data_IF_197225916064
#
_entry.id   IF_197225916064
#
_cell.length_a   1.000
_cell.length_b   1.000
_cell.length_c   1.000
_cell.angle_alpha   90.00
_cell.angle_beta   90.00
_cell.angle_gamma   90.00
#
_symmetry.space_group_name_H-M   'P 1'
#
loop_
_entity.id
_entity.type
_entity.pdbx_description
1 polymer ?
#
# COMPACT_ATOMS: atom_id res chain seq x y z
N UNK A 1 19.29 -22.76 -54.03
CA UNK A 1 20.33 -21.49 -53.47
C UNK A 1 19.75 -21.54 -51.72
N UNK A 2 20.97 -21.86 -51.47
CA UNK A 2 21.20 -21.57 -49.78
C UNK A 2 20.96 -19.89 -49.49
N UNK A 3 19.93 -19.99 -48.58
CA UNK A 3 20.96 -19.20 -46.81
C UNK A 3 20.02 -19.13 -46.30
N UNK A 4 20.20 -18.80 -44.56
CA UNK A 4 19.52 -18.82 -43.23
C UNK A 4 19.31 -17.65 -42.98
N UNK A 5 18.09 -17.73 -41.87
CA UNK A 5 18.37 -16.69 -40.82
C UNK A 5 17.54 -17.55 -39.20
N UNK A 6 18.56 -17.84 -38.18
CA UNK A 6 18.01 -17.28 -37.19
C UNK A 6 16.56 -17.55 -36.19
N UNK A 7 17.49 -18.06 -35.37
CA UNK A 7 16.06 -18.93 -34.61
C UNK A 7 15.95 -17.90 -33.20
N UNK A 8 14.89 -17.72 -33.33
CA UNK A 8 14.15 -16.59 -32.31
C UNK A 8 13.64 -17.57 -30.86
N UNK A 9 14.30 -17.25 -29.76
CA UNK A 9 13.94 -18.04 -28.81
C UNK A 9 12.28 -17.79 -28.52
N UNK A 10 12.16 -18.32 -26.98
CA UNK A 10 10.39 -18.60 -27.01
C UNK A 10 9.73 -17.09 -26.36
N UNK A 11 8.78 -16.83 -26.56
CA UNK A 11 8.14 -15.57 -26.08
C UNK A 11 7.85 -16.07 -24.56
N UNK A 12 7.61 -15.35 -23.51
CA UNK A 12 6.42 -16.12 -22.05
C UNK A 12 5.08 -16.10 -22.91
N UNK A 13 4.91 -17.05 -22.91
CA UNK A 13 3.66 -17.54 -23.43
C UNK A 13 2.65 -16.79 -23.00
N UNK A 14 1.12 -16.09 -23.83
CA UNK A 14 0.03 -16.00 -23.46
C UNK A 14 -1.06 -16.33 -22.17
N UNK A 15 -0.35 -17.65 -21.91
CA UNK A 15 -0.67 -18.50 -20.98
C UNK A 15 -0.39 -18.23 -19.13
N UNK A 16 0.33 -17.42 -19.11
CA UNK A 16 0.59 -16.83 -17.59
C UNK A 16 -0.44 -15.64 -17.61
N UNK A 17 -0.31 -14.55 -18.65
CA UNK A 17 -1.12 -13.66 -18.46
C UNK A 17 -2.57 -14.15 -18.25
N UNK A 18 -3.14 -14.90 -18.82
CA UNK A 18 -4.61 -16.05 -18.65
C UNK A 18 -4.35 -16.54 -16.77
N UNK A 19 -3.17 -17.00 -16.78
CA UNK A 19 -3.48 -17.36 -15.39
C UNK A 19 -3.09 -16.38 -14.53
N UNK A 20 -2.77 -15.65 -14.51
CA UNK A 20 -2.84 -13.88 -13.31
C UNK A 20 -4.38 -13.83 -13.63
N UNK A 21 -5.30 -13.63 -15.06
CA UNK A 21 -6.53 -12.92 -15.33
C UNK A 21 -7.42 -14.17 -15.01
N UNK A 22 -7.31 -15.58 -15.03
CA UNK A 22 -7.89 -16.36 -14.62
C UNK A 22 -8.19 -16.46 -13.08
N UNK A 23 -6.75 -16.90 -12.40
CA UNK A 23 -6.94 -16.58 -10.95
C UNK A 23 -7.78 -16.09 -9.71
N UNK A 24 -7.80 -14.94 -10.55
CA UNK A 24 -8.67 -13.74 -10.12
C UNK A 24 -9.88 -13.83 -10.09
N UNK A 25 -10.39 -14.70 -10.79
CA UNK A 25 -11.41 -14.89 -11.33
C UNK A 25 -12.32 -16.35 -10.70
N UNK A 26 -11.77 -17.05 -10.19
CA UNK A 26 -11.78 -18.41 -10.02
C UNK A 26 -11.69 -18.59 -8.30
N UNK A 27 -12.91 -17.62 -7.87
CA UNK A 27 -13.27 -17.94 -6.22
C UNK A 27 -14.56 -19.43 -5.94
N UNK A 28 -14.53 -19.96 -6.78
CA UNK A 28 -15.30 -21.26 -6.74
C UNK A 28 -14.68 -22.35 -7.33
N UNK A 29 -13.65 -22.99 -6.95
CA UNK A 29 -14.17 -24.50 -6.53
C UNK A 29 -12.78 -25.34 -5.98
N UNK A 30 -13.44 -26.60 -5.42
CA UNK A 30 -12.76 -27.60 -4.43
C UNK A 30 -11.04 -28.05 -4.65
N UNK A 31 -10.09 -27.82 -3.74
CA UNK A 31 -8.70 -28.58 -3.47
C UNK A 31 -8.96 -29.71 -4.64
N UNK A 32 -8.06 -29.42 -5.05
CA UNK A 32 -7.04 -31.18 -5.82
C UNK A 32 -5.65 -30.58 -5.71
N UNK A 33 -5.32 -31.81 -5.07
CA UNK A 33 -3.67 -32.20 -4.78
C UNK A 33 -2.90 -33.12 -6.12
N UNK A 34 -1.73 -32.29 -6.61
CA UNK A 34 -1.08 -33.18 -6.97
C UNK A 34 0.22 -33.22 -7.06
N UNK A 35 0.49 -34.07 -6.46
CA UNK A 35 2.51 -34.50 -6.14
C UNK A 35 2.76 -34.21 -7.30
N UNK A 36 4.25 -34.26 -7.14
CA UNK A 36 5.56 -33.88 -8.19
C UNK A 36 7.00 -34.00 -7.16
N UNK A 37 7.94 -35.01 -7.69
CA UNK A 37 8.54 -36.03 -6.82
C UNK A 37 10.00 -34.66 -6.45
N UNK A 38 10.49 -34.71 -5.88
CA UNK A 38 11.79 -34.47 -5.10
C UNK A 38 12.98 -34.87 -6.28
N UNK A 39 14.06 -34.16 -6.92
CA UNK A 39 15.39 -34.74 -6.49
C UNK A 39 16.37 -33.82 -7.54
N UNK A 40 17.16 -33.18 -7.64
CA UNK A 40 18.72 -32.58 -7.98
C UNK A 40 18.42 -31.08 -8.04
N UNK A 41 19.46 -30.16 -7.93
CA UNK A 41 20.64 -30.35 -7.73
C UNK A 41 21.86 -29.67 -6.65
N UNK A 42 22.00 -30.02 -5.96
CA UNK A 42 23.92 -29.64 -5.27
C UNK A 42 24.39 -29.29 -6.27
N UNK A 43 25.40 -28.45 -6.04
CA UNK A 43 26.91 -27.62 -5.68
C UNK A 43 26.59 -26.04 -6.55
N UNK A 44 26.80 -25.11 -5.61
CA UNK A 44 28.04 -24.29 -5.64
C UNK A 44 28.26 -23.25 -3.73
N UNK A 45 28.99 -23.96 -3.09
CA UNK A 45 29.62 -23.30 -2.18
C UNK A 45 30.91 -22.74 -2.94
N UNK A 46 31.39 -21.61 -2.39
CA UNK A 46 32.54 -20.89 -2.43
C UNK A 46 32.74 -19.42 -3.09
N UNK A 47 32.07 -18.28 -2.55
CA UNK A 47 33.06 -17.57 -2.94
C UNK A 47 32.98 -15.88 -2.01
N UNK A 48 33.91 -15.89 -0.62
CA UNK A 48 33.75 -15.08 0.34
C UNK A 48 33.66 -13.73 -0.12
N UNK A 49 33.14 -12.66 0.11
CA UNK A 49 33.62 -11.63 -0.13
C UNK A 49 32.92 -10.16 1.43
N UNK A 50 33.87 -10.06 2.17
CA UNK A 50 33.53 -9.11 3.49
C UNK A 50 32.93 -7.62 2.27
N UNK A 51 31.52 -7.16 2.52
CA UNK A 51 31.51 -5.77 2.70
C UNK A 51 30.38 -5.26 3.69
N UNK A 52 31.25 -5.15 4.84
CA UNK A 52 30.92 -4.22 6.06
C UNK A 52 30.50 -2.53 5.21
N UNK A 53 29.45 -2.30 4.59
CA UNK A 53 29.41 -1.09 4.58
C UNK A 53 28.00 -0.34 5.18
N UNK A 54 27.82 -0.28 6.17
CA UNK A 54 27.20 0.40 7.78
C UNK A 54 27.66 1.83 7.04
N UNK A 55 26.71 2.34 6.26
CA UNK A 55 26.92 3.93 5.74
C UNK A 55 26.15 4.61 7.22
N UNK A 56 27.03 5.10 8.46
CA UNK A 56 26.67 5.60 9.15
C UNK A 56 26.45 6.83 9.33
N UNK A 57 25.16 7.76 8.60
CA UNK A 57 24.67 8.74 8.83
C UNK A 57 24.79 9.14 10.24
N UNK A 58 25.81 9.48 10.75
CA UNK A 58 26.12 9.93 11.87
C UNK A 58 25.16 11.35 12.05
N UNK A 59 24.24 11.22 13.21
CA UNK A 59 23.23 12.45 13.70
C UNK A 59 24.63 13.73 13.94
N UNK A 60 25.35 14.64 13.33
CA UNK A 60 25.82 15.75 13.34
C UNK A 60 24.92 16.91 13.99
N UNK A 61 24.64 16.73 15.58
CA UNK A 61 23.86 18.56 16.22
C UNK A 61 24.69 19.48 15.36
N UNK A 62 23.93 19.81 14.71
CA UNK A 62 25.05 21.49 14.32
C UNK A 62 24.25 21.79 12.41
N UNK A 63 23.70 22.52 12.57
CA UNK A 63 23.97 23.40 10.87
C UNK A 63 22.13 22.90 10.09
N UNK A 64 21.28 23.80 10.50
CA UNK A 64 20.43 24.13 9.08
C UNK A 64 19.93 23.29 8.79
N UNK A 65 18.15 23.86 8.71
CA UNK A 65 17.36 23.49 7.99
C UNK A 65 17.15 23.69 6.44
N UNK A 66 17.85 23.02 5.73
CA UNK A 66 18.09 23.58 4.43
C UNK A 66 18.54 22.03 3.60
N UNK A 67 16.87 21.29 3.42
CA UNK A 67 16.61 20.50 2.14
C UNK A 67 15.32 19.97 2.70
N UNK A 68 14.22 20.61 1.56
CA UNK A 68 13.09 20.75 1.46
C UNK A 68 12.84 18.77 0.60
N UNK A 69 13.88 18.16 0.47
CA UNK A 69 14.17 17.05 -0.02
C UNK A 69 14.05 15.84 1.15
N UNK A 70 14.38 16.17 2.38
CA UNK A 70 14.11 15.48 3.39
C UNK A 70 13.25 15.11 4.00
N UNK A 71 12.47 14.02 4.66
CA UNK A 71 11.34 13.55 5.38
C UNK A 71 12.15 14.65 6.56
N UNK A 72 10.97 15.49 7.77
CA UNK A 72 11.78 16.82 8.44
C UNK A 72 12.42 15.84 9.95
N UNK A 73 13.10 16.21 10.75
CA UNK A 73 14.28 15.81 11.77
C UNK A 73 12.82 15.51 12.89
N UNK A 74 12.09 16.63 13.04
CA UNK A 74 11.27 16.24 14.28
C UNK A 74 9.91 15.35 13.91
N UNK A 75 9.19 15.58 12.82
CA UNK A 75 8.38 14.24 12.50
C UNK A 75 9.39 12.68 12.64
N UNK A 76 10.78 12.66 12.50
CA UNK A 76 11.12 11.48 12.81
C UNK A 76 11.26 10.92 14.41
N UNK A 77 11.49 12.22 15.17
CA UNK A 77 11.28 12.30 16.46
C UNK A 77 9.83 11.95 17.23
N UNK A 78 9.11 12.38 16.52
CA UNK A 78 7.91 12.20 17.18
C UNK A 78 7.68 10.67 16.98
N UNK A 79 8.01 10.21 15.29
CA UNK A 79 6.82 8.85 15.19
C UNK A 79 7.38 7.81 16.32
N UNK A 80 9.04 8.50 16.75
CA UNK A 80 9.65 7.21 17.85
C UNK A 80 9.13 7.10 19.12
N UNK A 81 9.05 8.63 19.25
CA UNK A 81 8.23 8.95 20.89
C UNK A 81 6.61 8.36 20.56
N UNK A 82 6.34 8.37 19.55
CA UNK A 82 4.48 7.63 19.73
C UNK A 82 4.62 6.41 19.30
N UNK A 83 5.77 5.91 18.79
CA UNK A 83 5.61 4.34 19.00
C UNK A 83 5.85 3.60 20.17
N UNK A 84 7.29 4.33 20.83
CA UNK A 84 6.93 3.81 22.48
C UNK A 84 5.89 4.27 23.32
N UNK A 85 5.06 5.25 22.94
CA UNK A 85 3.54 5.42 23.90
C UNK A 85 2.81 4.20 23.42
N UNK A 86 2.92 3.69 22.28
CA UNK A 86 1.94 2.28 21.96
C UNK A 86 2.39 0.95 22.16
N UNK A 87 3.79 0.45 21.73
CA UNK A 87 4.08 -0.59 22.07
C UNK A 87 5.29 -0.47 23.70
N UNK A 88 5.04 -1.32 24.34
CA UNK A 88 5.43 -0.97 25.44
C UNK A 88 7.06 -1.63 25.52
N UNK A 89 7.47 -2.60 24.26
CA UNK A 89 8.60 -3.42 24.09
C UNK A 89 9.67 -2.13 23.80
N UNK A 90 8.99 -1.02 22.67
CA UNK A 90 9.75 0.03 22.21
C UNK A 90 9.90 0.70 23.19
N UNK A 91 8.99 1.03 24.48
CA UNK A 91 9.28 1.88 25.37
C UNK A 91 10.25 1.98 26.20
N UNK A 92 10.30 0.09 26.71
CA UNK A 92 11.31 -0.26 27.51
C UNK A 92 12.73 -0.13 26.66
N UNK A 93 13.42 0.13 25.51
CA UNK A 93 14.13 0.96 24.67
C UNK A 93 14.72 0.00 24.00
N UNK A 94 13.77 -1.63 23.47
CA UNK A 94 14.17 -2.63 23.02
C UNK A 94 13.45 -2.12 20.91
N UNK A 95 14.46 -2.84 20.06
CA UNK A 95 14.56 -2.56 18.95
C UNK A 95 13.12 -2.66 18.73
N UNK A 96 12.58 -3.88 18.40
CA UNK A 96 11.73 -4.67 17.89
C UNK A 96 10.42 -4.72 18.63
N UNK A 97 9.20 -4.40 18.27
CA UNK A 97 7.89 -4.17 19.22
C UNK A 97 7.44 -5.95 19.59
N UNK A 98 6.12 -5.66 20.33
CA UNK A 98 5.94 -6.79 21.49
C UNK A 98 4.77 -7.93 21.09
N UNK A 99 4.65 -7.53 19.55
CA UNK A 99 3.63 -8.32 19.43
C UNK A 99 3.39 -9.36 18.25
N UNK A 100 4.89 -9.28 17.64
CA UNK A 100 4.66 -10.68 16.67
C UNK A 100 6.41 -10.73 16.70
N UNK A 101 6.97 -11.86 16.23
CA UNK A 101 8.49 -11.27 15.38
C UNK A 101 8.65 -10.94 13.92
N UNK A 102 9.73 -10.05 14.46
CA UNK A 102 9.95 -9.38 13.42
C UNK A 102 10.03 -10.28 11.74
N UNK A 103 9.45 -9.95 10.82
CA UNK A 103 9.25 -10.36 9.29
C UNK A 103 9.34 -9.57 8.06
N UNK A 104 9.27 -9.88 6.85
CA UNK A 104 8.79 -9.34 5.64
C UNK A 104 7.41 -8.53 6.10
N UNK A 105 6.67 -9.35 6.29
CA UNK A 105 5.03 -8.67 6.88
C UNK A 105 4.79 -7.85 7.56
N UNK A 106 5.64 -7.84 8.88
CA UNK A 106 5.23 -7.11 10.25
C UNK A 106 7.09 -6.73 10.35
N UNK A 107 8.10 -5.87 10.15
CA UNK A 107 9.32 -5.44 10.30
C UNK A 107 9.60 -4.71 11.62
N UNK A 108 8.44 -4.11 12.27
CA UNK A 108 8.61 -3.73 13.58
C UNK A 108 8.35 -4.95 14.46
N UNK A 109 7.26 -5.78 14.21
CA UNK A 109 6.89 -6.36 14.96
C UNK A 109 5.72 -5.86 16.15
N UNK A 110 5.44 -5.05 15.95
CA UNK A 110 4.05 -3.84 16.61
C UNK A 110 2.95 -4.37 16.06
N UNK A 111 1.54 -4.22 16.78
CA UNK A 111 0.62 -4.21 16.23
C UNK A 111 0.48 -3.30 15.60
N UNK A 112 0.27 -1.68 15.78
CA UNK A 112 0.47 -0.61 14.93
C UNK A 112 1.54 0.07 15.20
N UNK A 113 1.49 0.64 14.28
CA UNK A 113 3.29 1.79 13.91
C UNK A 113 2.72 2.83 13.71
N UNK A 114 2.84 4.07 14.46
CA UNK A 114 3.22 5.41 13.42
C UNK A 114 3.52 5.00 12.21
N UNK A 115 2.89 5.93 11.69
CA UNK A 115 3.58 6.37 10.18
C UNK A 115 3.40 7.30 9.33
N UNK A 116 2.41 8.64 10.07
CA UNK A 116 2.69 9.65 9.75
C UNK A 116 1.97 10.75 10.98
N UNK A 117 2.70 12.00 11.14
CA UNK A 117 2.25 12.76 12.00
C UNK A 117 1.51 13.72 11.22
N UNK A 118 -0.18 14.37 11.85
CA UNK A 118 -0.74 13.61 12.99
C UNK A 118 -1.17 12.29 12.54
N UNK A 119 -1.39 11.68 13.92
CA UNK A 119 -2.91 10.67 13.68
C UNK A 119 -2.57 9.20 12.89
N UNK A 120 -1.41 9.02 12.18
CA UNK A 120 -1.47 8.05 11.58
C UNK A 120 -0.94 6.77 11.68
N UNK A 121 -1.12 5.68 11.39
CA UNK A 121 -0.47 4.48 12.11
C UNK A 121 -0.98 3.39 11.04
N UNK A 122 -0.30 2.33 10.77
CA UNK A 122 -0.53 0.88 10.24
C UNK A 122 -0.29 -0.15 10.76
N UNK A 123 -1.09 -1.02 10.44
CA UNK A 123 -1.31 -2.60 10.69
C UNK A 123 -0.53 -3.70 10.07
N UNK A 124 0.15 -4.07 9.91
CA UNK A 124 0.50 -5.18 9.03
C UNK A 124 1.12 -6.16 9.74
N UNK A 125 0.32 -7.10 8.48
CA UNK A 125 -0.20 -8.96 8.87
C UNK A 125 0.21 -9.47 7.61
N UNK A 126 1.13 -10.85 7.36
CA UNK A 126 1.40 -11.77 6.63
C UNK A 126 -0.01 -12.11 6.09
N UNK A 127 0.37 -12.05 4.22
CA UNK A 127 -1.00 -12.18 3.59
C UNK A 127 -0.59 -13.04 2.72
N UNK A 128 -1.37 -14.07 2.49
CA UNK A 128 -0.77 -16.00 1.49
C UNK A 128 -1.72 -15.70 0.52
N UNK A 129 -1.12 -15.06 -0.95
CA UNK A 129 -1.93 -15.30 -2.06
C UNK A 129 -1.53 -16.72 -2.67
N UNK A 130 -1.93 -17.44 -2.94
CA UNK A 130 -1.30 -18.74 -3.76
C UNK A 130 -0.01 -19.53 -2.55
N UNK A 131 -0.39 -19.32 -1.36
CA UNK A 131 1.39 -19.42 -0.47
C UNK A 131 2.60 -18.72 -0.91
N UNK A 132 2.00 -17.66 -1.36
CA UNK A 132 3.30 -16.60 -1.61
C UNK A 132 2.78 -15.55 -0.58
N UNK A 133 3.64 -15.21 0.48
CA UNK A 133 3.62 -14.03 1.48
C UNK A 133 3.95 -12.75 0.65
N UNK A 134 2.58 -12.03 0.33
CA UNK A 134 2.42 -10.61 -0.02
C UNK A 134 2.67 -9.74 0.52
N UNK A 135 2.32 -10.04 1.95
CA UNK A 135 2.43 -9.08 2.81
C UNK A 135 0.83 -8.09 3.00
N UNK A 136 0.49 -7.49 3.65
CA UNK A 136 -0.74 -7.25 3.63
C UNK A 136 -0.66 -5.56 4.89
N UNK A 137 -1.05 -4.63 4.66
CA UNK A 137 -0.59 -3.16 5.10
C UNK A 137 -2.32 -2.51 5.49
N UNK A 138 -2.87 -2.00 6.44
CA UNK A 138 -3.77 -1.42 6.89
C UNK A 138 -3.63 -0.12 7.49
N UNK A 139 -3.85 0.68 7.36
CA UNK A 139 -4.04 1.80 7.65
C UNK A 139 -5.11 2.67 8.64
N UNK A 140 -4.68 3.00 10.01
CA UNK A 140 -5.55 3.80 10.54
C UNK A 140 -5.19 5.35 10.86
N UNK A 141 -6.38 6.20 10.98
CA UNK A 141 -6.09 7.73 10.72
C UNK A 141 -7.19 8.53 12.12
N UNK A 142 -6.43 8.92 12.94
CA UNK A 142 -7.32 9.85 13.95
C UNK A 142 -8.21 10.84 12.89
N UNK A 143 -9.33 11.17 12.89
CA UNK A 143 -9.87 12.07 12.73
C UNK A 143 -9.92 13.24 13.29
N UNK A 144 -10.45 14.48 13.11
CA UNK A 144 -10.79 15.49 14.00
C UNK A 144 -12.21 15.20 14.46
N UNK A 145 -13.00 14.64 13.94
CA UNK A 145 -14.00 13.93 15.06
C UNK A 145 -14.12 13.51 16.05
N UNK A 146 -14.79 13.58 17.28
CA UNK A 146 -14.36 13.02 18.40
C UNK A 146 -15.63 12.40 18.70
N UNK A 147 -15.81 10.91 19.36
CA UNK A 147 -16.43 9.64 19.91
C UNK A 147 -17.24 11.07 21.18
N UNK A 148 -18.12 10.69 22.07
CA UNK A 148 -19.00 10.94 22.74
C UNK A 148 -18.07 10.89 24.23
N UNK A 149 -16.98 9.57 24.26
CA UNK A 149 -16.23 9.73 25.31
C UNK A 149 -14.80 10.52 25.36
N UNK A 150 -14.60 11.19 24.25
CA UNK A 150 -14.13 12.70 24.04
C UNK A 150 -12.36 11.78 23.39
N UNK A 151 -12.39 10.03 22.63
CA UNK A 151 -11.77 9.95 21.99
C UNK A 151 -11.70 10.59 20.43
N UNK A 152 -10.60 10.31 20.05
CA UNK A 152 -10.88 10.51 18.20
C UNK A 152 -11.31 8.88 17.73
N UNK A 153 -12.36 9.64 16.61
CA UNK A 153 -12.92 8.73 15.85
C UNK A 153 -11.56 8.33 14.81
N UNK A 154 -12.13 7.02 14.30
CA UNK A 154 -10.98 6.25 13.58
C UNK A 154 -11.83 6.09 12.29
N UNK A 155 -10.67 6.36 11.19
CA UNK A 155 -10.66 5.56 10.12
C UNK A 155 -9.91 4.82 9.68
N UNK A 156 -10.14 3.70 9.43
CA UNK A 156 -9.11 2.58 8.70
C UNK A 156 -9.72 1.84 7.52
N UNK A 157 -8.31 2.02 6.82
CA UNK A 157 -8.29 1.53 5.56
C UNK A 157 -8.05 0.06 4.91
N UNK A 158 -8.00 -0.51 4.07
CA UNK A 158 -7.61 -2.02 3.68
C UNK A 158 -7.45 -2.80 5.34
N UNK A 159 -8.88 -2.97 5.73
CA UNK A 159 -8.81 -3.63 6.63
C UNK A 159 -7.80 -4.98 6.83
N UNK A 160 -7.48 -5.22 8.17
CA UNK A 160 -6.39 -6.43 8.26
C UNK A 160 -6.51 -7.44 9.13
N UNK A 161 -6.12 -8.70 9.22
CA UNK A 161 -6.90 -9.69 10.15
C UNK A 161 -6.73 -9.08 11.16
N UNK A 162 -8.44 -8.83 12.33
CA UNK A 162 -7.81 -8.45 13.77
C UNK A 162 -7.75 -9.65 14.48
N UNK A 163 -6.88 -9.35 15.24
CA UNK A 163 -6.50 -10.36 16.44
C UNK A 163 -6.40 -9.64 17.51
N UNK A 164 -6.55 -10.47 18.54
CA UNK A 164 -6.83 -9.66 19.88
C UNK A 164 -5.62 -8.56 20.67
N UNK A 165 -4.61 -8.62 19.79
CA UNK A 165 -3.49 -7.55 20.33
C UNK A 165 -3.85 -6.20 19.22
N UNK A 166 -4.54 -6.35 18.28
CA UNK A 166 -4.93 -5.17 17.01
C UNK A 166 -6.25 -4.78 17.61
N UNK A 167 -6.73 -5.32 18.41
CA UNK A 167 -7.99 -5.32 18.94
C UNK A 167 -7.85 -4.00 19.95
N UNK A 168 -6.77 -4.43 20.96
CA UNK A 168 -6.40 -4.12 22.20
C UNK A 168 -5.87 -2.54 21.43
N UNK A 169 -4.72 -2.72 20.73
CA UNK A 169 -4.21 -1.73 20.34
C UNK A 169 -5.62 -0.47 19.35
N UNK A 170 -5.91 -0.81 19.07
CA UNK A 170 -7.18 -0.14 18.62
C UNK A 170 -8.44 0.56 19.44
N UNK A 171 -8.33 -0.07 20.33
CA UNK A 171 -9.60 0.42 21.36
C UNK A 171 -8.87 1.90 22.49
N UNK A 172 -7.47 1.57 22.42
CA UNK A 172 -7.04 2.27 22.86
C UNK A 172 -6.72 3.19 22.41
N UNK A 173 -6.89 3.96 21.04
CA UNK A 173 -6.52 4.55 20.34
C UNK A 173 -7.33 5.45 19.84
N UNK A 174 -8.95 5.00 19.49
CA UNK A 174 -10.10 5.81 19.18
C UNK A 174 -11.19 4.36 18.65
N UNK A 175 -12.23 5.71 18.76
CA UNK A 175 -13.59 4.60 18.35
C UNK A 175 -13.75 4.56 16.64
N UNK A 176 -13.74 3.04 16.42
CA UNK A 176 -13.83 2.66 14.61
C UNK A 176 -14.87 3.76 14.18
N UNK A 177 -15.20 4.66 13.68
CA UNK A 177 -16.05 5.42 12.82
C UNK A 177 -16.52 4.83 11.49
N UNK A 178 -15.30 4.57 10.72
CA UNK A 178 -15.23 4.47 9.23
C UNK A 178 -14.22 3.37 9.18
N UNK A 179 -14.68 2.29 8.64
CA UNK A 179 -13.83 1.10 7.61
C UNK A 179 -14.37 1.14 6.07
N UNK A 180 -12.82 1.34 5.75
CA UNK A 180 -13.00 1.41 3.79
C UNK A 180 -12.32 0.02 3.18
N UNK A 181 -13.01 -0.71 2.38
CA UNK A 181 -12.24 -1.32 1.29
C UNK A 181 -12.25 -1.00 0.22
N UNK A 182 -10.47 -0.12 0.14
CA UNK A 182 -10.20 0.63 -0.94
C UNK A 182 -10.25 -0.08 -2.44
N UNK A 183 -10.06 -1.20 -3.05
CA UNK A 183 -10.76 -1.79 -4.10
C UNK A 183 -11.30 -3.27 -3.93
N UNK A 184 -10.82 -4.27 -5.45
CA UNK A 184 -12.01 -5.67 -5.09
C UNK A 184 -11.04 -6.56 -4.28
N UNK A 185 -9.61 -6.29 -4.13
CA UNK A 185 -8.55 -7.18 -3.46
C UNK A 185 -8.46 -7.09 -1.80
N UNK A 186 -8.76 -6.31 -1.53
CA UNK A 186 -8.32 -5.35 0.13
C UNK A 186 -9.97 -5.55 0.89
N UNK A 187 -10.67 -6.36 0.41
CA UNK A 187 -11.90 -6.78 0.74
C UNK A 187 -12.20 -8.29 2.29
N UNK A 188 -10.99 -8.95 1.73
CA UNK A 188 -11.18 -10.42 2.66
C UNK A 188 -11.32 -10.20 4.13
N UNK A 189 -11.07 -8.98 4.75
CA UNK A 189 -11.29 -8.64 6.14
C UNK A 189 -12.43 -7.87 6.50
N UNK A 190 -13.28 -7.47 5.55
CA UNK A 190 -14.01 -6.06 5.89
C UNK A 190 -15.35 -6.98 6.73
N UNK A 191 -15.93 -8.29 6.13
CA UNK A 191 -16.50 -8.83 6.87
C UNK A 191 -16.60 -9.06 8.18
N UNK A 192 -15.30 -9.50 8.34
CA UNK A 192 -14.69 -9.32 10.45
C UNK A 192 -14.92 -8.25 11.03
N UNK A 193 -14.45 -7.07 9.98
CA UNK A 193 -14.47 -5.54 10.83
C UNK A 193 -15.92 -4.86 11.07
N UNK A 194 -17.10 -5.44 10.07
CA UNK A 194 -18.22 -5.28 10.66
C UNK A 194 -18.93 -5.77 11.59
N UNK A 195 -18.46 -7.36 11.39
CA UNK A 195 -18.85 -7.91 12.68
C UNK A 195 -18.54 -7.64 13.86
N UNK A 196 -17.05 -6.85 13.94
CA UNK A 196 -16.70 -6.54 15.74
C UNK A 196 -17.04 -4.78 15.67
N UNK A 197 -17.26 -4.06 15.11
CA UNK A 197 -17.75 -2.93 15.53
C UNK A 197 -19.00 -2.55 14.67
N UNK A 198 -19.73 -3.13 14.80
CA UNK A 198 -21.81 -3.06 14.45
C UNK A 198 -21.85 -1.78 13.98
N UNK A 199 -21.19 -0.51 14.73
CA UNK A 199 -21.55 1.09 14.82
C UNK A 199 -20.83 1.72 14.00
N UNK A 200 -20.08 1.42 13.26
CA UNK A 200 -18.86 1.80 12.57
C UNK A 200 -19.66 1.78 11.00
N UNK A 201 -19.64 2.98 10.20
CA UNK A 201 -19.81 2.83 8.73
C UNK A 201 -18.76 2.03 8.08
N UNK A 202 -19.17 0.87 6.86
CA UNK A 202 -18.32 0.07 6.10
C UNK A 202 -19.03 0.89 4.99
N UNK A 203 -17.52 1.22 4.50
CA UNK A 203 -17.32 1.79 3.05
C UNK A 203 -16.76 1.06 2.32
N UNK A 204 -17.50 1.06 0.55
CA UNK A 204 -17.01 -0.16 -0.29
C UNK A 204 -16.33 0.66 -1.60
N UNK A 205 -15.26 -0.07 -2.32
CA UNK A 205 -15.35 0.96 -3.47
C UNK A 205 -16.15 0.96 -4.56
N UNK A 206 -16.50 1.52 -5.68
CA UNK A 206 -17.96 1.20 -6.54
C UNK A 206 -17.71 0.04 -7.02
N UNK A 207 -18.58 -1.03 -6.89
CA UNK A 207 -19.26 -1.95 -7.14
C UNK A 207 -18.99 -3.20 -6.45
N UNK A 208 -18.38 -2.74 -5.09
CA UNK A 208 -18.06 -3.73 -4.26
C UNK A 208 -19.02 -4.29 -3.71
N UNK A 209 -20.38 -3.38 -3.03
CA UNK A 209 -21.36 -4.37 -2.69
C UNK A 209 -22.45 -5.69 -3.23
N UNK A 210 -21.98 -4.90 -4.30
CA UNK A 210 -22.81 -6.32 -5.77
C UNK A 210 -21.77 -7.63 -5.65
N UNK A 211 -20.50 -7.32 -5.52
CA UNK A 211 -19.33 -8.44 -5.24
C UNK A 211 -19.83 -9.08 -3.89
N UNK A 212 -19.36 -8.58 -2.79
CA UNK A 212 -19.53 -9.04 -1.59
C UNK A 212 -20.37 -8.58 -0.61
N UNK A 213 -21.64 -8.72 -0.95
CA UNK A 213 -22.88 -8.42 -0.60
C UNK A 213 -23.22 -9.28 1.10
N UNK A 214 -22.50 -9.77 1.91
CA UNK A 214 -22.27 -10.61 3.14
C UNK A 214 -21.97 -9.80 3.93
N UNK A 215 -20.97 -8.88 3.36
CA UNK A 215 -20.79 -7.09 4.10
C UNK A 215 -21.69 -6.22 4.59
N UNK A 216 -21.84 -5.85 6.03
CA UNK A 216 -22.88 -4.99 5.97
C UNK A 216 -22.04 -3.59 6.10
N UNK A 217 -22.51 -3.48 4.51
CA UNK A 217 -21.79 -2.24 4.01
C UNK A 217 -22.86 -1.11 3.97
N UNK A 218 -22.45 0.17 4.65
CA UNK A 218 -23.10 1.57 4.58
C UNK A 218 -23.17 2.00 3.38
N UNK A 219 -22.04 2.01 2.30
CA UNK A 219 -22.54 2.47 0.92
C UNK A 219 -21.41 2.52 0.06
N UNK A 220 -21.30 2.70 -0.85
CA UNK A 220 -20.08 3.26 -1.79
C UNK A 220 -19.62 4.20 -2.26
N UNK A 221 -18.10 4.62 -1.96
CA UNK A 221 -17.59 5.93 -2.06
C UNK A 221 -18.34 5.83 -3.76
N UNK A 222 -18.38 7.21 -3.90
CA UNK A 222 -19.10 7.99 -5.56
C UNK A 222 -18.03 7.29 -6.85
N UNK A 223 -18.55 6.75 -7.91
CA UNK A 223 -17.96 6.50 -8.84
C UNK A 223 -17.71 7.91 -9.41
N UNK A 224 -16.04 7.34 -9.34
CA UNK A 224 -15.60 9.00 -10.37
C UNK A 224 -15.14 9.98 -9.23
N UNK A 225 -15.22 9.94 -7.89
CA UNK A 225 -15.09 10.63 -6.78
C UNK A 225 -13.49 11.23 -7.20
N UNK A 226 -13.35 12.46 -6.73
CA UNK A 226 -11.99 13.53 -7.33
C UNK A 226 -12.15 14.34 -5.57
N UNK A 227 -10.78 14.87 -5.90
CA UNK A 227 -10.46 15.77 -4.81
C UNK A 227 -11.19 16.98 -4.98
N UNK A 228 -11.51 18.32 -4.89
CA UNK A 228 -12.00 19.17 -5.15
C UNK A 228 -10.95 20.16 -5.85
N UNK A 229 -9.98 19.94 -5.46
CA UNK A 229 -8.77 20.71 -6.30
C UNK A 229 -8.40 19.99 -7.70
N UNK A 230 -8.80 18.63 -7.87
CA UNK A 230 -8.40 18.21 -9.11
C UNK A 230 -8.98 18.57 -10.24
N UNK A 231 -8.17 18.99 -11.65
CA UNK A 231 -8.63 19.57 -12.81
C UNK A 231 -9.92 19.00 -13.80
N UNK A 232 -10.91 19.90 -13.63
CA UNK A 232 -11.85 19.45 -14.48
C UNK A 232 -12.93 18.55 -13.29
N UNK A 233 -12.60 18.72 -11.99
CA UNK A 233 -13.62 18.12 -10.95
C UNK A 233 -15.09 18.97 -11.40
N UNK A 234 -16.13 17.48 -11.94
CA UNK A 234 -17.37 17.74 -11.21
C UNK A 234 -17.92 17.93 -9.93
N UNK A 235 -18.61 18.64 -10.13
CA UNK A 235 -19.30 19.52 -8.67
C UNK A 235 -19.59 18.30 -7.94
N UNK A 236 -20.26 17.51 -8.32
CA UNK A 236 -20.95 16.03 -7.65
C UNK A 236 -19.71 15.05 -7.36
N UNK A 237 -18.59 15.48 -8.25
CA UNK A 237 -17.82 14.02 -7.67
C UNK A 237 -16.86 14.47 -6.64
N UNK A 238 -16.99 15.79 -5.99
CA UNK A 238 -16.05 16.51 -4.94
C UNK A 238 -17.01 16.42 -3.69
N UNK A 239 -18.29 15.83 -3.75
CA UNK A 239 -18.97 15.96 -2.58
C UNK A 239 -18.82 14.63 -1.84
N UNK A 240 -19.22 14.52 -0.37
CA UNK A 240 -19.01 13.30 0.20
C UNK A 240 -19.93 12.81 -0.63
N UNK A 241 -20.30 11.26 -0.56
CA UNK A 241 -20.96 10.28 -0.47
C UNK A 241 -22.33 10.11 0.69
N UNK A 242 -23.70 9.64 0.11
CA UNK A 242 -24.49 9.80 1.33
C UNK A 242 -24.83 7.88 1.60
N UNK A 243 -24.57 7.37 2.74
CA UNK A 243 -24.84 5.33 2.98
C UNK A 243 -25.92 5.75 2.05
N UNK A 244 -26.19 4.39 2.27
CA UNK A 244 -27.81 3.39 1.76
C UNK A 244 -28.73 4.07 2.78
N UNK A 245 -28.22 4.02 4.51
CA UNK A 245 -28.73 4.65 5.21
C UNK A 245 -29.19 6.30 5.38
N UNK A 246 -28.68 6.66 4.53
CA UNK A 246 -28.84 8.07 4.74
C UNK A 246 -27.45 8.45 6.11
N UNK A 247 -26.25 8.04 6.38
CA UNK A 247 -25.20 7.80 7.11
C UNK A 247 -24.19 8.78 5.91
N UNK A 248 -23.79 9.84 6.57
CA UNK A 248 -22.38 10.55 5.84
C UNK A 248 -20.95 9.71 6.11
N UNK A 249 -20.37 10.80 4.51
CA UNK A 249 -19.01 9.91 4.78
C UNK A 249 -18.48 10.95 5.78
N UNK A 250 -16.86 10.65 6.09
CA UNK A 250 -16.23 11.95 6.86
C UNK A 250 -16.23 13.34 5.91
N UNK A 251 -15.33 13.82 6.42
CA UNK A 251 -15.16 15.34 5.89
C UNK A 251 -14.10 15.42 4.90
N UNK A 252 -14.70 15.29 3.88
CA UNK A 252 -13.61 15.48 2.38
C UNK A 252 -12.50 16.17 2.44
N UNK A 253 -12.21 17.63 3.02
CA UNK A 253 -10.82 18.21 3.44
C UNK A 253 -9.92 17.31 4.41
N UNK A 254 -10.65 16.42 5.26
CA UNK A 254 -9.51 16.14 6.21
C UNK A 254 -8.98 14.07 5.08
N UNK A 255 -10.02 13.90 4.75
CA UNK A 255 -9.11 12.81 4.14
C UNK A 255 -9.96 12.59 2.47
N UNK A 256 -9.01 13.12 1.58
CA UNK A 256 -9.76 12.97 -0.23
C UNK A 256 -9.60 12.01 -0.92
N UNK A 257 -10.72 10.98 -1.21
CA UNK A 257 -10.94 9.69 -2.10
C UNK A 257 -10.33 10.69 -3.46
N UNK A 258 -9.78 9.43 -4.28
CA UNK A 258 -9.53 9.98 -5.73
C UNK A 258 -10.04 8.16 -5.82
N UNK A 259 -10.68 8.29 -7.58
CA UNK A 259 -11.25 7.19 -7.71
C UNK A 259 -10.40 6.79 -9.26
N UNK A 260 -9.64 5.34 -9.32
CA UNK A 260 -8.94 5.44 -10.87
C UNK A 260 -9.65 4.99 -11.30
N UNK A 261 -10.53 5.24 -12.48
CA UNK A 261 -11.91 4.73 -12.83
C UNK A 261 -11.59 4.96 -14.30
N UNK A 262 -9.99 4.66 -14.76
CA UNK A 262 -9.54 4.30 -16.01
C UNK A 262 -9.50 2.78 -16.58
N UNK A 263 -9.20 2.00 -15.18
CA UNK A 263 -8.57 0.29 -15.56
C UNK A 263 -10.02 -0.43 -15.99
N UNK A 264 -9.74 -1.16 -17.16
CA UNK A 264 -10.54 -2.48 -17.35
C UNK A 264 -10.35 -3.70 -17.61
N UNK A 265 -11.18 -5.09 -17.05
CA UNK A 265 -10.38 -5.97 -17.90
C UNK A 265 -10.74 -5.91 -19.37
N UNK A 266 -9.37 -6.31 -19.60
CA UNK A 266 -9.46 -6.22 -21.74
C UNK A 266 -10.60 -7.32 -22.40
N UNK A 267 -11.19 -8.33 -21.20
CA UNK A 267 -11.52 -9.75 -22.17
C UNK A 267 -13.44 -9.37 -21.72
N UNK A 268 -13.28 -8.51 -20.50
CA UNK A 268 -15.23 -8.32 -19.51
C UNK A 268 -15.67 -6.68 -20.07
N UNK A 269 -14.71 -5.68 -20.26
CA UNK A 269 -14.80 -4.31 -20.05
C UNK A 269 -15.21 -3.68 -19.33
N UNK A 270 -15.08 -4.74 -18.23
CA UNK A 270 -15.42 -4.28 -16.58
C UNK A 270 -14.64 -3.77 -15.50
N UNK A 271 -14.18 -2.51 -14.97
CA UNK A 271 -13.71 -2.82 -13.90
C UNK A 271 -12.73 -3.43 -13.29
N UNK A 272 -11.30 -3.69 -13.03
CA UNK A 272 -10.37 -4.69 -12.70
C UNK A 272 -10.41 -4.50 -10.90
N UNK A 273 -9.82 -3.52 -11.08
CA UNK A 273 -9.10 -3.17 -9.07
C UNK A 273 -10.63 -2.37 -8.35
N UNK A 274 -10.59 -1.26 -9.43
CA UNK A 274 -12.20 -0.12 -9.06
C UNK A 274 -11.08 0.81 -7.69
N UNK A 275 -9.72 1.14 -8.31
CA UNK A 275 -9.23 1.60 -6.93
C UNK A 275 -9.34 2.75 -6.63
N UNK A 276 -10.00 2.76 -5.57
CA UNK A 276 -9.95 4.58 -4.47
C UNK A 276 -8.37 4.66 -3.92
N UNK A 277 -7.75 5.46 -4.27
CA UNK A 277 -6.81 6.13 -3.48
C UNK A 277 -7.44 7.53 -2.44
N UNK A 278 -6.17 7.16 -1.13
CA UNK A 278 -6.53 8.44 -0.02
C UNK A 278 -5.76 9.37 0.32
N UNK A 279 -5.67 10.58 0.17
CA UNK A 279 -5.01 11.24 0.75
C UNK A 279 -5.43 12.18 2.34
N UNK A 280 -4.95 12.11 3.19
CA UNK A 280 -4.83 12.43 4.30
C UNK A 280 -4.03 13.89 4.38
N UNK A 281 -5.02 15.15 4.44
CA UNK A 281 -4.56 16.89 4.34
C UNK A 281 -4.10 16.97 5.08
N UNK A 282 -4.28 16.75 6.50
CA UNK A 282 -2.95 17.39 7.72
C UNK A 282 -1.78 16.44 7.74
N UNK A 283 -1.73 15.35 7.66
CA UNK A 283 -0.44 14.93 7.17
C UNK A 283 0.67 14.74 6.08
N UNK A 284 -0.36 15.09 5.04
CA UNK A 284 -0.14 15.01 3.65
C UNK A 284 0.54 13.34 2.93
N UNK A 285 -0.48 12.72 3.56
CA UNK A 285 -0.31 11.34 3.59
C UNK A 285 -1.01 10.56 2.56
N UNK A 286 -0.41 10.05 1.45
CA UNK A 286 -1.38 9.16 0.04
C UNK A 286 -1.32 7.46 0.66
N UNK A 287 -2.39 7.11 0.71
CA UNK A 287 -2.98 5.80 0.78
C UNK A 287 -3.16 5.40 -0.89
N UNK A 288 -1.85 4.42 -1.22
CA UNK A 288 -2.08 4.11 -2.56
C UNK A 288 -2.20 2.54 -2.86
N UNK A 289 -2.30 1.90 -1.50
CA UNK A 289 -3.15 0.56 -1.39
C UNK A 289 -2.44 -0.77 -2.61
N UNK A 290 -3.05 -0.66 -4.01
CA UNK A 290 -2.49 -1.44 -5.17
C UNK A 290 -2.25 -0.39 -5.96
N UNK A 291 -2.98 0.74 -6.27
CA UNK A 291 -1.99 1.57 -7.30
C UNK A 291 -0.55 1.95 -7.38
N UNK A 292 0.09 1.68 -6.03
CA UNK A 292 1.74 1.39 -5.99
C UNK A 292 2.18 0.69 -5.39
N UNK A 293 3.54 0.00 -5.58
CA UNK A 293 3.82 -1.42 -4.23
C UNK A 293 5.73 -1.18 -4.52
N UNK A 294 5.95 -1.04 -3.31
CA UNK A 294 7.46 -1.13 -3.97
C UNK A 294 8.14 -1.74 -2.86
N UNK A 295 7.95 -3.60 -3.00
CA UNK A 295 8.98 -4.12 -2.32
C UNK A 295 10.57 -4.12 -2.43
N UNK A 296 11.55 -4.23 -1.58
CA UNK A 296 12.77 -4.39 -1.62
C UNK A 296 13.74 -5.42 -2.30
N UNK A 297 14.77 -5.15 -2.59
CA UNK A 297 15.16 -6.06 -3.94
C UNK A 297 15.64 -7.52 -2.74
N UNK A 298 15.42 -7.83 -1.54
CA UNK A 298 16.15 -8.87 -0.98
C UNK A 298 17.24 -8.91 0.18
N UNK A 299 17.56 -7.97 0.55
CA UNK A 299 18.98 -7.44 0.88
C UNK A 299 18.75 -6.97 2.54
N UNK A 300 17.29 -6.98 2.80
CA UNK A 300 17.11 -6.77 4.23
C UNK A 300 16.98 -5.00 4.12
N UNK A 301 17.32 -4.36 3.56
CA UNK A 301 17.15 -2.79 3.44
C UNK A 301 16.38 -2.26 2.97
N UNK A 302 15.06 -1.34 4.04
CA UNK A 302 13.84 -0.46 3.95
C UNK A 302 14.28 0.22 2.45
N UNK A 303 13.70 0.03 0.90
CA UNK A 303 13.21 1.26 0.14
C UNK A 303 14.59 0.69 -0.67
N UNK A 304 15.71 -0.72 -0.42
CA UNK A 304 16.69 -0.65 -1.23
C UNK A 304 16.57 -0.62 -2.68
N UNK A 305 15.40 -0.70 -3.41
CA UNK A 305 14.64 -0.76 -4.54
C UNK A 305 14.66 0.38 -5.30
N UNK A 306 14.65 1.37 -4.62
CA UNK A 306 14.18 2.60 -4.74
C UNK A 306 15.58 3.51 -4.96
N UNK A 307 16.63 3.38 -3.79
CA UNK A 307 17.68 4.15 -3.67
C UNK A 307 18.75 3.40 -5.14
N UNK A 308 18.69 2.17 -5.75
CA UNK A 308 19.15 1.71 -6.66
C UNK A 308 18.75 2.54 -8.20
N UNK A 309 17.41 3.28 -8.12
CA UNK A 309 16.59 3.82 -9.13
C UNK A 309 16.66 5.35 -9.04
N UNK A 310 17.17 5.82 -7.94
CA UNK A 310 17.10 7.15 -7.69
C UNK A 310 18.15 8.13 -7.00
N UNK A 311 19.46 6.98 -6.94
CA UNK A 311 20.76 7.37 -6.49
C UNK A 311 21.04 7.59 -5.57
N UNK A 312 22.40 7.88 -4.79
CA UNK A 312 23.41 7.92 -4.08
C UNK A 312 22.80 9.25 -2.88
N UNK A 313 22.21 9.85 -3.35
CA UNK A 313 21.86 11.32 -2.40
C UNK A 313 20.90 11.56 -1.62
N UNK A 314 19.93 10.21 -1.41
CA UNK A 314 18.69 10.63 -0.92
C UNK A 314 18.37 9.47 0.29
N UNK A 315 17.83 10.34 1.51
CA UNK A 315 17.58 9.38 2.12
C UNK A 315 16.33 8.28 2.01
N UNK A 316 16.18 7.33 1.53
CA UNK A 316 15.47 6.14 1.85
C UNK A 316 15.08 5.53 2.74
N UNK A 317 15.28 5.92 3.62
CA UNK A 317 14.58 5.09 5.25
C UNK A 317 15.35 4.42 5.75
N UNK A 318 16.56 4.92 5.72
CA UNK A 318 17.81 4.40 6.84
C UNK A 318 17.52 4.52 8.33
N UNK A 319 16.74 5.01 8.26
CA UNK A 319 16.47 5.84 10.00
C UNK A 319 15.13 5.21 10.24
N UNK A 320 14.28 4.60 9.49
CA UNK A 320 13.04 4.20 9.32
C UNK A 320 12.51 3.42 10.77
N UNK A 321 11.52 3.49 11.66
CA UNK A 321 11.30 2.66 12.74
C UNK A 321 11.92 1.42 12.51
N UNK A 322 11.02 0.56 11.62
CA UNK A 322 11.52 -0.57 11.39
C UNK A 322 12.64 -0.76 10.21
N UNK A 323 13.86 -0.73 10.16
CA UNK A 323 15.43 -0.22 9.65
C UNK A 323 16.16 -1.84 9.05
N UNK A 324 15.52 -2.54 9.39
CA UNK A 324 15.90 -4.06 8.92
C UNK A 324 14.45 -4.64 8.53
N UNK A 325 14.48 -4.77 7.80
CA UNK A 325 13.54 -5.50 6.58
C UNK A 325 14.11 -7.33 6.61
N UNK A 326 13.10 -7.98 7.45
CA UNK A 326 13.56 -9.17 7.42
C UNK A 326 13.91 -9.97 5.84
N UNK A 327 14.50 -10.95 5.48
CA UNK A 327 15.21 -11.59 4.11
C UNK A 327 13.94 -11.82 3.44
N UNK A 328 13.52 -11.60 2.10
CA UNK A 328 12.19 -11.66 1.50
C UNK A 328 12.21 -13.39 0.81
N UNK A 329 11.07 -14.28 1.08
CA UNK A 329 10.77 -15.49 0.78
C UNK A 329 11.04 -15.36 -0.71
N UNK A 330 11.73 -16.22 -1.23
CA UNK A 330 11.67 -16.55 -2.46
C UNK A 330 10.77 -16.50 -3.06
N UNK A 331 9.64 -17.32 -2.88
CA UNK A 331 7.93 -17.22 -3.38
C UNK A 331 7.62 -15.26 -3.90
N UNK A 332 8.01 -14.93 -2.85
CA UNK A 332 7.67 -13.04 -2.78
C UNK A 332 8.82 -12.58 -3.97
N UNK A 333 9.76 -13.04 -3.77
CA UNK A 333 10.98 -12.49 -4.85
C UNK A 333 10.46 -12.60 -6.04
N UNK A 334 9.69 -13.73 -6.72
CA UNK A 334 9.42 -14.26 -7.62
C UNK A 334 8.72 -13.65 -8.40
N UNK A 335 7.39 -13.27 -7.17
CA UNK A 335 5.93 -12.38 -7.23
C UNK A 335 6.29 -10.84 -7.58
N UNK A 336 7.45 -10.37 -6.87
CA UNK A 336 7.67 -9.31 -7.23
C UNK A 336 8.12 -8.82 -8.72
N UNK A 337 9.26 -9.96 -9.33
CA UNK A 337 9.72 -9.78 -10.79
C UNK A 337 8.30 -10.27 -11.66
N UNK A 338 7.40 -10.94 -11.12
CA UNK A 338 6.03 -11.15 -12.36
C UNK A 338 5.62 -9.68 -12.00
N UNK A 339 5.11 -8.69 -11.18
CA UNK A 339 4.49 -8.05 -11.39
C UNK A 339 5.19 -7.00 -11.78
N UNK A 340 6.48 -6.71 -11.80
CA UNK A 340 6.93 -5.59 -12.21
C UNK A 340 7.28 -5.46 -13.34
N UNK A 341 7.75 -6.85 -14.00
CA UNK A 341 8.35 -7.28 -15.72
C UNK A 341 6.95 -7.46 -16.51
N UNK A 342 5.98 -8.18 -15.89
CA UNK A 342 5.04 -8.54 -16.40
C UNK A 342 3.84 -7.96 -16.09
N UNK A 343 3.08 -7.73 -14.82
CA UNK A 343 2.04 -7.44 -14.74
C UNK A 343 1.72 -5.12 -15.27
N UNK A 344 2.98 -4.63 -14.35
CA UNK A 344 2.74 -3.30 -15.11
C UNK A 344 2.65 -3.40 -16.03
N UNK A 345 3.40 -3.17 -17.15
CA UNK A 345 3.05 -3.20 -18.33
C UNK A 345 2.04 -3.54 -19.18
N UNK A 346 1.38 -4.73 -18.58
CA UNK A 346 0.04 -5.09 -18.89
C UNK A 346 -0.84 -3.73 -18.44
N UNK A 347 -0.89 -3.78 -16.88
CA UNK A 347 -1.99 -3.07 -16.60
C UNK A 347 -2.00 -1.02 -17.31
N UNK A 348 -0.67 -1.23 -17.72
CA UNK A 348 -0.65 0.22 -18.20
C UNK A 348 -1.07 0.47 -19.67
N UNK A 349 -0.72 -0.89 -20.33
CA UNK A 349 -0.64 -0.78 -21.85
C UNK A 349 -2.25 -1.51 -22.72
N UNK A 350 -2.74 -2.16 -21.64
CA UNK A 350 -4.18 -3.13 -21.87
C UNK A 350 -4.93 -2.90 -21.28
N UNK A 351 -4.87 -2.62 -19.85
CA UNK A 351 -6.07 -2.60 -19.13
C UNK A 351 -6.54 -0.90 -19.03
N UNK A 352 -5.59 -0.13 -19.48
CA UNK A 352 -5.95 1.45 -19.34
C UNK A 352 -6.18 1.73 -21.00
N UNK A 353 -7.79 1.70 -21.32
CA UNK A 353 -7.58 1.86 -22.93
C UNK A 353 -7.03 3.03 -23.47
N UNK A 354 -6.80 3.17 -24.06
CA UNK A 354 -6.25 4.31 -25.35
C UNK A 354 -7.25 5.65 -25.10
N UNK A 355 -8.65 5.82 -25.05
CA UNK A 355 -9.36 6.55 -24.96
C UNK A 355 -9.17 7.33 -23.36
N UNK A 356 -8.65 5.94 -22.39
CA UNK A 356 -8.69 6.54 -21.14
C UNK A 356 -7.50 7.42 -20.55
N UNK A 357 -6.14 7.19 -21.59
CA UNK A 357 -5.42 7.07 -21.30
C UNK A 357 -4.81 8.82 -20.48
N UNK A 358 -5.83 9.83 -21.71
CA UNK A 358 -5.29 10.97 -20.90
C UNK A 358 -5.88 11.36 -20.10
N UNK A 359 -7.08 10.83 -18.96
CA UNK A 359 -7.80 11.13 -17.75
C UNK A 359 -6.98 10.23 -17.33
N UNK A 360 -6.06 9.01 -16.76
CA UNK A 360 -5.24 8.13 -16.74
C UNK A 360 -4.13 9.58 -16.07
N UNK A 361 -3.67 9.92 -17.42
CA UNK A 361 -2.27 10.99 -17.48
C UNK A 361 -2.28 11.80 -15.66
N UNK A 362 -3.73 12.58 -16.00
CA UNK A 362 -4.15 13.38 -15.18
C UNK A 362 -4.20 12.82 -14.07
N UNK A 363 -4.34 11.97 -13.54
CA UNK A 363 -5.18 11.26 -12.38
C UNK A 363 -3.37 10.56 -12.02
N UNK A 364 -2.42 10.37 -12.29
CA UNK A 364 -1.46 10.31 -12.21
C UNK A 364 -0.57 11.21 -11.89
N UNK A 365 -1.02 12.58 -12.95
CA UNK A 365 0.24 13.73 -12.86
C UNK A 365 -0.48 14.42 -11.47
N UNK A 366 -1.90 14.11 -10.80
CA UNK A 366 -2.35 14.80 -9.10
C UNK A 366 -2.04 13.90 -8.37
N UNK A 367 -1.55 12.80 -8.73
CA UNK A 367 -0.96 11.83 -7.17
C UNK A 367 0.26 12.12 -7.36
N UNK A 368 1.05 12.49 -8.58
CA UNK A 368 2.44 12.60 -8.38
C UNK A 368 2.85 13.89 -8.04
N UNK A 369 1.81 14.95 -7.35
CA UNK A 369 1.89 16.24 -7.14
C UNK A 369 2.65 16.97 -8.25
N UNK A 370 2.06 17.25 -9.22
CA UNK A 370 2.80 17.71 -10.76
C UNK A 370 2.13 19.16 -10.23
N UNK A 371 0.95 19.67 -9.66
CA UNK A 371 0.33 20.35 -9.44
C UNK A 371 -0.91 20.67 -8.87
N UNK A 372 -0.69 19.78 -7.42
CA UNK A 372 -1.65 19.27 -6.72
C UNK A 372 -1.66 18.61 -5.25
N UNK A 373 -1.68 17.75 -4.55
CA UNK A 373 -1.37 16.57 -3.30
C UNK A 373 0.16 16.92 -2.79
N UNK A 374 0.57 17.63 -2.23
CA UNK A 374 1.98 18.07 -1.85
C UNK A 374 2.59 16.95 -0.50
N UNK A 375 2.26 15.34 -1.42
CA UNK A 375 2.63 14.06 -0.58
C UNK A 375 3.76 14.01 0.19
N UNK A 376 4.13 14.11 1.72
CA UNK A 376 5.40 13.77 2.14
C UNK A 376 5.49 12.68 3.06
N UNK A 377 4.31 11.72 2.95
CA UNK A 377 4.21 10.04 3.17
C UNK A 377 3.40 9.16 2.04
N UNK A 378 3.91 8.36 1.66
CA UNK A 378 3.09 7.47 0.68
C UNK A 378 2.76 6.01 1.33
N UNK A 379 1.88 5.55 1.28
CA UNK A 379 1.70 4.35 1.89
C UNK A 379 0.86 3.30 1.46
N UNK A 380 1.45 2.55 0.63
CA UNK A 380 0.84 1.42 0.31
C UNK A 380 0.34 0.31 0.85
N UNK A 381 -0.45 -0.83 0.42
CA UNK A 381 -0.49 -2.12 1.05
C UNK A 381 0.77 -2.90 1.36
N UNK A 382 1.55 -2.91 0.06
CA UNK A 382 2.54 -3.63 0.05
C UNK A 382 3.83 -3.38 -0.37
N UNK A 383 4.78 -3.69 0.45
CA UNK A 383 6.28 -2.58 0.50
C UNK A 383 6.48 -1.55 1.40
N UNK A 384 6.94 -1.12 1.13
CA UNK A 384 7.62 0.16 2.26
C UNK A 384 7.18 1.20 2.07
N UNK A 385 7.32 2.17 3.24
CA UNK A 385 6.91 3.57 3.21
C UNK A 385 7.99 4.38 2.75
N UNK A 386 6.95 5.30 1.51
CA UNK A 386 8.01 6.09 1.21
C UNK A 386 7.71 7.55 1.64
N UNK A 387 9.13 8.43 2.07
CA UNK A 387 8.86 9.73 3.24
C UNK A 387 10.06 10.84 2.30
N UNK A 388 9.15 11.91 2.81
CA UNK A 388 10.38 12.97 1.46
C UNK A 388 8.85 13.40 0.93
N UNK A 389 9.12 14.54 0.39
CA UNK A 389 7.74 14.99 -0.68
C UNK A 389 8.74 15.23 -1.93
N UNK A 390 10.35 15.22 -1.64
CA UNK A 390 10.83 15.05 -3.08
C UNK A 390 10.80 13.56 -4.10
N UNK A 391 11.49 12.33 -2.43
CA UNK A 391 11.29 11.55 -2.98
C UNK A 391 9.98 10.80 -3.72
N UNK A 392 9.25 10.82 -2.80
CA UNK A 392 7.57 10.40 -2.89
C UNK A 392 7.34 11.12 -4.48
N UNK A 393 7.72 12.67 -4.85
CA UNK A 393 7.20 12.50 -6.50
C UNK A 393 7.98 12.14 -7.23
N UNK A 394 9.18 11.90 -7.01
CA UNK A 394 10.21 11.17 -8.05
C UNK A 394 9.73 9.72 -8.40
N UNK A 395 9.82 9.00 -7.21
CA UNK A 395 9.15 7.73 -7.03
C UNK A 395 7.79 7.57 -8.09
N UNK A 396 6.50 8.47 -7.52
CA UNK A 396 5.26 7.94 -8.49
C UNK A 396 5.65 8.86 -9.72
N UNK A 397 6.36 9.68 -10.06
CA UNK A 397 6.66 9.81 -11.58
C UNK A 397 7.13 8.66 -12.82
N UNK A 398 8.18 7.95 -11.81
CA UNK A 398 8.63 7.05 -12.09
C UNK A 398 7.77 5.86 -12.54
N UNK A 399 7.05 5.65 -11.33
CA UNK A 399 6.11 4.78 -11.18
C UNK A 399 5.18 4.55 -12.74
N UNK A 400 4.48 5.69 -12.58
CA UNK A 400 3.57 5.84 -13.48
C UNK A 400 4.01 6.35 -15.01
N UNK A 401 5.14 6.57 -14.94
CA UNK A 401 6.22 7.24 -16.39
C UNK A 401 5.70 8.77 -17.12
N UNK A 402 5.74 9.14 -15.91
CA UNK A 402 5.66 11.15 -16.59
C UNK A 402 6.74 11.59 -16.48
N UNK A 403 7.95 11.02 -16.55
CA UNK A 403 9.47 11.75 -16.64
C UNK A 403 9.60 11.57 -18.13
#
# INVERSE_FOLDING_TARGET
>A
YYLRSQSCGPAPSLSLIIILCLCIYSDKCHSFSYGVPNNFLSSYASSSSKKNNVLHVVLKDGVGDQHDSLYPLASRRALIQKAKEIDPSLAQGKKTGSYSKIGWSNRLGSALTPAAIPGVYTGCRPFYWNKIDVGSRMTVIELSSTSEDGKPDLFVHSPVYLDGPLLDAIEKLGNVKHVVSPNYEHVKFAKMWAEQYTDACMWACPGMIEREPQVAWTGEIPYGARPKDFPEAKEDASKPGIGLNGESMWDWNEIQPLHIDCEVNPFTGKPFFNEVVFFHTPSKTLLTTDAYWNYPDGDGVTNSNVKDNLGNSEDFGVWELAPEVGKLPVGTRAWKFGMDQIFRPFFLNLMIKSEQKNNFDEIASFMSGKNSWQTETLIPAHGDLIRGKILVKNVLNKHFGLE
#
